data_IF_569698746315
#
_entry.id   IF_569698746315
#
_cell.length_a   1.000
_cell.length_b   1.000
_cell.length_c   1.000
_cell.angle_alpha   90.00
_cell.angle_beta   90.00
_cell.angle_gamma   90.00
#
_symmetry.space_group_name_H-M   'P 1'
#
loop_
_entity.id
_entity.type
_entity.pdbx_description
1 polymer ?
#
# COMPACT_ATOMS: atom_id res chain seq x y z
N UNK A 1 -1.15 4.94 -3.90
CA UNK A 1 -1.52 4.12 -4.47
C UNK A 1 -1.39 2.67 -3.90
N UNK A 2 0.10 2.18 -3.39
CA UNK A 2 0.53 1.11 -2.40
C UNK A 2 -0.10 0.90 -1.39
N UNK A 3 -0.51 1.95 -0.42
CA UNK A 3 -0.99 2.44 0.49
C UNK A 3 -2.87 2.19 0.72
N UNK A 4 -3.34 2.57 -0.23
CA UNK A 4 -4.76 2.88 -0.30
C UNK A 4 -4.87 1.42 -1.12
N UNK A 5 -4.22 0.42 -1.77
CA UNK A 5 -4.46 -0.82 -2.49
C UNK A 5 -4.49 -2.00 -1.47
N UNK A 6 -3.07 -1.72 -0.60
CA UNK A 6 -2.87 -2.31 0.66
C UNK A 6 -3.98 -2.35 2.08
N UNK A 7 -4.50 -1.22 2.51
CA UNK A 7 -5.73 -0.44 3.11
C UNK A 7 -7.31 -1.55 2.36
N UNK A 8 -7.48 -1.52 1.13
CA UNK A 8 -8.55 -2.28 0.80
C UNK A 8 -8.38 -4.10 0.87
N UNK A 9 -7.35 -4.29 1.17
CA UNK A 9 -7.14 -5.45 1.36
C UNK A 9 -7.35 -5.76 3.00
N UNK A 10 -6.62 -5.11 3.39
CA UNK A 10 -6.37 -4.97 4.88
C UNK A 10 -7.94 -4.71 5.57
N UNK A 11 -8.62 -4.22 5.18
CA UNK A 11 -10.00 -4.31 5.42
C UNK A 11 -10.95 -5.31 5.31
N UNK A 12 -9.97 -6.35 4.39
CA UNK A 12 -11.47 -7.62 4.61
C UNK A 12 -10.83 -8.27 5.83
N UNK A 13 -10.48 -7.65 6.82
CA UNK A 13 -9.86 -8.86 8.32
C UNK A 13 -10.03 -7.75 8.98
N UNK A 14 -10.19 -6.42 9.19
CA UNK A 14 -10.61 -5.34 10.51
C UNK A 14 -10.72 -3.63 10.24
N UNK A 15 -10.88 -3.19 11.20
CA UNK A 15 -11.52 -1.44 10.88
C UNK A 15 -10.32 -0.96 10.31
N UNK A 16 -9.59 -0.20 9.27
CA UNK A 16 -8.87 0.34 8.42
C UNK A 16 -8.93 1.47 8.63
N UNK A 17 -7.59 2.52 8.92
CA UNK A 17 -7.52 3.94 9.16
C UNK A 17 -6.06 4.24 8.22
N UNK A 18 -6.41 4.62 7.10
CA UNK A 18 -5.51 5.28 5.88
C UNK A 18 -4.85 7.05 6.77
N UNK A 19 -4.06 7.42 7.39
CA UNK A 19 -3.51 8.32 7.89
C UNK A 19 -2.21 9.22 6.38
N UNK A 20 -3.17 9.98 6.15
CA UNK A 20 -2.24 10.50 4.82
C UNK A 20 -1.27 11.77 5.63
N UNK A 21 -0.34 11.46 5.36
CA UNK A 21 0.82 12.56 6.01
C UNK A 21 1.58 13.29 4.85
N UNK A 22 1.29 12.93 3.85
CA UNK A 22 1.22 13.76 2.35
C UNK A 22 1.78 15.10 2.56
N UNK A 23 2.64 15.73 1.99
CA UNK A 23 2.78 17.42 2.65
C UNK A 23 2.16 18.27 1.69
N UNK A 24 1.50 17.63 0.79
CA UNK A 24 0.02 18.47 -0.19
C UNK A 24 -0.92 18.60 1.02
N UNK A 25 -1.16 18.16 1.67
CA UNK A 25 -2.26 18.44 2.95
C UNK A 25 -3.57 17.46 2.66
N UNK A 26 -4.48 18.58 2.15
CA UNK A 26 -6.04 18.10 1.57
C UNK A 26 -5.57 17.57 0.20
N UNK A 27 -4.78 17.96 -0.14
CA UNK A 27 -4.28 17.73 -2.10
C UNK A 27 -3.48 15.89 -1.75
N UNK A 28 -3.02 15.52 -0.23
CA UNK A 28 -2.53 14.53 -0.39
C UNK A 28 -3.10 13.18 -1.35
N UNK A 29 -2.50 12.46 -1.71
CA UNK A 29 -2.76 11.12 -2.90
C UNK A 29 -4.12 10.44 -2.25
N UNK A 30 -4.22 10.14 -0.70
CA UNK A 30 -4.61 9.10 -0.21
C UNK A 30 -6.33 9.89 0.38
N UNK A 31 -6.41 11.51 0.91
CA UNK A 31 -7.50 11.92 0.91
C UNK A 31 -8.30 12.71 -0.60
N UNK A 32 -7.04 12.95 -1.89
CA UNK A 32 -8.18 13.01 -3.03
C UNK A 32 -8.74 11.63 -3.67
N UNK A 33 -7.97 10.64 -3.34
CA UNK A 33 -9.08 9.27 -3.53
C UNK A 33 -9.94 9.06 -2.87
N UNK A 34 -10.14 9.25 -1.27
CA UNK A 34 -11.20 9.30 -0.88
C UNK A 34 -12.31 10.66 -0.86
N UNK A 35 -12.00 11.60 -1.35
CA UNK A 35 -12.84 12.56 -2.20
C UNK A 35 -13.89 11.73 -3.49
N UNK A 36 -12.81 11.49 -4.16
CA UNK A 36 -13.32 10.73 -5.60
C UNK A 36 -14.18 9.83 -5.47
N UNK A 37 -13.53 8.93 -4.11
CA UNK A 37 -15.07 8.19 -3.70
C UNK A 37 -16.44 8.61 -3.60
N UNK A 38 -16.57 9.77 -2.85
CA UNK A 38 -17.47 10.68 -2.75
C UNK A 38 -18.49 11.06 -3.87
N UNK A 39 -17.47 11.82 -4.66
CA UNK A 39 -18.09 12.35 -5.66
C UNK A 39 -18.88 10.85 -6.81
N UNK A 40 -17.93 10.17 -6.91
CA UNK A 40 -19.09 8.88 -7.23
C UNK A 40 -20.12 7.94 -6.40
N UNK A 41 -20.56 8.22 -5.19
CA UNK A 41 -21.19 8.08 -4.70
C UNK A 41 -20.46 6.62 -4.15
N UNK A 42 -19.87 6.45 -3.85
CA UNK A 42 -19.04 4.73 -3.67
C UNK A 42 -18.98 4.91 -2.21
N UNK A 43 -19.70 3.96 -1.24
CA UNK A 43 -18.73 3.61 0.00
C UNK A 43 -17.52 2.97 0.21
N UNK A 44 -16.68 3.73 0.86
CA UNK A 44 -15.22 2.74 0.79
C UNK A 44 -14.97 2.11 2.22
N UNK A 45 -14.12 0.65 1.94
CA UNK A 45 -13.80 -0.41 2.76
C UNK A 45 -12.95 0.06 4.15
N UNK A 46 -12.62 1.21 4.08
CA UNK A 46 -11.54 1.44 4.94
C UNK A 46 -11.77 3.36 5.09
N UNK A 47 -11.35 4.15 6.01
CA UNK A 47 -11.29 5.37 6.48
C UNK A 47 -10.01 5.94 5.75
N UNK A 48 -10.31 7.56 5.43
CA UNK A 48 -9.16 8.17 4.98
C UNK A 48 -9.06 9.53 6.27
N UNK A 49 -7.62 9.99 6.39
CA UNK A 49 -7.49 10.60 7.64
C UNK A 49 -6.74 11.85 7.02
N UNK A 50 -6.17 12.89 7.57
CA UNK A 50 -5.29 13.78 7.45
C UNK A 50 -4.76 13.43 8.54
N UNK A 51 -4.96 12.88 9.66
CA UNK A 51 -4.10 13.01 11.57
C UNK A 51 -4.12 11.70 11.82
N UNK A 52 -3.51 11.48 12.66
CA UNK A 52 -3.71 10.00 13.39
C UNK A 52 -5.46 9.97 14.47
N UNK A 53 -6.02 9.15 14.62
CA UNK A 53 -7.35 9.48 15.48
C UNK A 53 -6.97 9.29 16.82
N UNK A 54 -8.19 10.04 17.34
CA UNK A 54 -7.88 10.70 18.90
C UNK A 54 -8.25 8.71 19.85
N UNK A 55 -8.45 8.13 18.97
CA UNK A 55 -8.73 6.97 19.21
C UNK A 55 -8.15 5.52 18.94
N UNK A 56 -6.84 5.17 18.91
CA UNK A 56 -6.17 4.25 17.88
C UNK A 56 -7.12 2.89 17.98
N UNK A 57 -7.21 2.44 19.42
CA UNK A 57 -8.04 1.26 19.46
C UNK A 57 -9.34 1.57 18.40
N UNK A 58 -10.23 2.16 17.95
CA UNK A 58 -11.36 2.47 17.25
C UNK A 58 -10.61 1.27 15.73
N UNK A 59 -9.60 1.37 15.70
CA UNK A 59 -8.88 0.97 14.40
C UNK A 59 -8.44 -0.59 14.83
N UNK A 60 -8.58 -1.50 13.98
CA UNK A 60 -7.30 -2.82 14.14
C UNK A 60 -5.99 -2.97 13.43
N UNK A 61 -5.98 -1.80 12.07
CA UNK A 61 -4.89 -1.41 11.07
C UNK A 61 -5.10 -0.49 11.42
N UNK A 62 -3.75 0.91 11.83
CA UNK A 62 -3.35 2.28 11.05
C UNK A 62 -2.08 2.32 10.01
N UNK A 63 -2.44 2.57 9.10
CA UNK A 63 -1.28 2.56 7.48
C UNK A 63 -1.31 4.19 7.60
N UNK A 64 -0.02 4.70 7.44
CA UNK A 64 0.56 5.61 7.41
C UNK A 64 1.45 6.04 6.01
N UNK A 65 0.65 6.56 5.17
CA UNK A 65 0.83 6.99 4.07
C UNK A 65 1.87 8.26 4.13
N UNK A 66 3.32 8.16 4.47
CA UNK A 66 4.01 9.17 4.58
C UNK A 66 5.22 9.16 3.44
N UNK A 67 5.52 10.73 3.22
CA UNK A 67 6.47 11.40 1.95
C UNK A 67 7.85 10.82 2.90
N UNK A 68 8.72 10.59 1.87
CA UNK A 68 10.22 10.66 2.27
C UNK A 68 10.68 11.83 2.92
N UNK A 69 11.74 12.00 3.74
CA UNK A 69 12.57 12.95 4.46
C UNK A 69 11.73 13.42 5.49
N UNK A 70 10.35 13.23 6.02
CA UNK A 70 9.81 13.73 7.17
C UNK A 70 10.20 12.78 8.14
N UNK A 71 10.54 13.19 9.96
CA UNK A 71 10.55 12.00 10.70
C UNK A 71 8.63 11.52 11.13
N UNK A 72 8.55 10.03 10.62
CA UNK A 72 7.48 9.72 11.10
C UNK A 72 6.85 10.02 12.94
N UNK A 73 5.86 10.15 13.14
CA UNK A 73 5.66 10.59 14.39
C UNK A 73 5.57 8.69 15.08
N UNK A 74 5.51 7.72 14.48
CA UNK A 74 5.34 6.79 14.44
C UNK A 74 6.32 5.70 14.89
N UNK A 75 6.56 5.14 16.03
CA UNK A 75 7.97 4.50 16.24
C UNK A 75 7.72 3.52 15.85
N UNK A 76 6.62 3.08 16.56
CA UNK A 76 6.14 1.12 16.37
C UNK A 76 5.36 0.53 14.90
N UNK A 77 5.98 -0.73 14.60
CA UNK A 77 5.09 -1.19 13.39
C UNK A 77 6.26 -1.14 12.68
N UNK A 78 5.34 -2.08 11.18
CA UNK A 78 6.10 -2.76 10.36
C UNK A 78 6.20 -1.34 9.25
N UNK A 79 7.45 -1.46 8.48
CA UNK A 79 7.60 -0.49 7.52
C UNK A 79 7.73 -0.77 6.18
N UNK A 80 7.22 -0.69 5.49
CA UNK A 80 7.19 -0.85 4.17
C UNK A 80 7.54 0.20 2.98
N UNK A 81 8.58 -0.49 1.95
CA UNK A 81 9.26 0.51 2.17
C UNK A 81 8.65 0.60 -0.30
N UNK A 82 8.34 1.62 -0.98
CA UNK A 82 8.31 1.27 -2.23
C UNK A 82 9.66 1.90 -3.10
N UNK A 83 9.16 0.98 -4.08
CA UNK A 83 10.63 2.00 -5.26
C UNK A 83 10.15 1.91 -6.43
N UNK A 84 10.26 2.47 -7.36
CA UNK A 84 9.86 2.15 -8.74
C UNK A 84 10.81 1.48 -9.82
N UNK A 85 12.27 1.56 -8.93
CA UNK A 85 13.38 0.48 -9.59
C UNK A 85 13.66 1.45 -10.63
N UNK A 86 13.66 2.87 -10.90
CA UNK A 86 14.53 4.01 -11.42
C UNK A 86 15.59 4.20 -10.46
N UNK A 87 17.01 4.80 -11.36
CA UNK A 87 18.19 4.63 -10.64
C UNK A 87 18.00 5.81 -8.68
N UNK A 88 17.29 6.76 -9.22
CA UNK A 88 16.42 7.71 -7.79
C UNK A 88 16.07 7.21 -6.78
N UNK A 89 15.18 6.42 -7.24
CA UNK A 89 14.45 5.67 -5.85
C UNK A 89 14.75 4.39 -5.87
N UNK A 90 15.79 3.90 -6.59
CA UNK A 90 16.81 2.61 -5.82
C UNK A 90 17.51 3.13 -4.87
N UNK A 91 18.63 4.10 -4.84
CA UNK A 91 19.34 4.55 -4.21
C UNK A 91 18.43 4.87 -2.61
N UNK A 92 17.74 5.64 -3.21
CA UNK A 92 16.65 6.12 -1.98
C UNK A 92 16.00 4.56 -1.33
N UNK A 93 15.94 3.72 -1.85
CA UNK A 93 15.45 2.69 -0.89
C UNK A 93 16.34 1.78 -0.25
N UNK A 94 17.79 1.68 -1.12
CA UNK A 94 18.91 0.72 -0.49
C UNK A 94 18.70 1.57 0.91
N UNK A 95 19.23 3.20 0.72
CA UNK A 95 19.31 3.89 2.03
C UNK A 95 18.31 3.49 3.09
N UNK A 96 17.13 3.67 2.26
CA UNK A 96 16.04 3.27 3.66
C UNK A 96 16.50 1.77 4.06
N UNK A 97 16.47 0.94 3.29
CA UNK A 97 16.96 -1.01 4.13
C UNK A 97 18.37 -0.65 4.95
N UNK A 98 19.06 -0.14 4.64
CA UNK A 98 20.19 0.24 5.78
C UNK A 98 19.45 0.80 6.75
N UNK A 99 19.24 2.02 7.00
CA UNK A 99 18.76 2.45 8.16
C UNK A 99 17.59 1.92 8.83
N UNK A 100 16.72 1.37 8.30
CA UNK A 100 15.58 0.27 8.65
C UNK A 100 15.99 -1.03 8.94
N UNK A 101 17.59 -1.59 9.20
CA UNK A 101 17.43 -3.21 8.72
C UNK A 101 17.22 -3.57 10.43
N UNK A 102 17.07 -3.02 11.63
CA UNK A 102 16.51 -3.74 12.50
C UNK A 102 15.00 -4.20 12.70
N UNK A 103 14.49 -3.17 11.74
CA UNK A 103 13.13 -3.16 11.94
C UNK A 103 12.23 -4.32 10.55
N UNK A 104 13.55 -5.24 9.78
CA UNK A 104 13.12 -5.96 8.63
C UNK A 104 11.93 -5.23 7.80
N UNK A 105 12.49 -4.18 7.38
CA UNK A 105 11.16 -3.44 6.56
C UNK A 105 10.73 -4.47 5.40
N UNK A 106 9.60 -4.04 4.36
CA UNK A 106 8.73 -5.15 3.20
C UNK A 106 9.52 -4.13 2.45
N UNK A 107 10.36 -4.65 1.38
CA UNK A 107 10.71 -3.74 -0.15
C UNK A 107 9.59 -4.04 -1.05
N UNK A 108 9.10 -3.39 -1.76
CA UNK A 108 7.82 -3.38 -2.99
C UNK A 108 8.95 -2.98 -4.10
N UNK A 109 9.07 -3.29 -4.96
CA UNK A 109 9.38 -2.95 -6.30
C UNK A 109 7.80 -2.44 -6.86
N UNK A 110 7.28 -1.27 -6.86
CA UNK A 110 6.07 -0.87 -7.51
C UNK A 110 5.92 -0.46 -7.94
N UNK A 111 4.84 -0.52 -9.08
CA UNK A 111 4.97 -0.20 -10.82
C UNK A 111 6.26 -0.19 -11.63
N UNK A 112 6.97 -1.52 -11.75
CA UNK A 112 7.79 -1.44 -12.24
C UNK A 112 7.74 -2.29 -14.01
N UNK A 113 8.69 -1.78 -14.31
CA UNK A 113 8.64 -2.61 -16.34
C UNK A 113 9.86 -3.27 -16.24
N UNK A 114 9.53 -4.42 -16.07
CA UNK A 114 10.33 -5.60 -16.24
C UNK A 114 10.82 -6.12 -17.27
N UNK A 115 9.76 -5.46 -18.42
CA UNK A 115 10.64 -5.76 -19.67
C UNK A 115 11.49 -4.96 -20.12
N UNK A 116 11.78 -4.18 -19.35
CA UNK A 116 13.31 -3.00 -19.43
C UNK A 116 13.99 -4.05 -18.58
N UNK A 117 15.88 -3.79 -19.57
CA UNK A 117 17.18 -4.17 -18.82
C UNK A 117 17.01 -3.41 -17.55
N UNK A 118 17.23 -2.25 -17.70
CA UNK A 118 17.48 -1.45 -16.06
C UNK A 118 16.49 -1.95 -14.86
N UNK A 119 15.54 -1.55 -14.98
CA UNK A 119 14.26 -2.43 -13.77
C UNK A 119 14.66 -3.76 -13.19
N UNK A 120 15.59 -4.63 -14.12
CA UNK A 120 15.25 -5.63 -13.87
C UNK A 120 17.00 -5.88 -13.17
N UNK A 121 17.54 -5.12 -13.83
CA UNK A 121 19.50 -5.63 -13.51
C UNK A 121 18.97 -4.50 -11.88
N UNK A 122 18.22 -3.79 -11.17
CA UNK A 122 18.28 -3.11 -10.05
C UNK A 122 17.18 -4.42 -9.28
N UNK A 123 16.52 -4.76 -9.85
CA UNK A 123 15.93 -6.09 -9.04
C UNK A 123 16.40 -6.89 -8.30
N UNK A 124 17.49 -7.43 -9.11
CA UNK A 124 18.50 -8.47 -8.89
C UNK A 124 19.22 -8.44 -8.12
N UNK A 125 19.91 -6.97 -7.57
CA UNK A 125 20.58 -6.50 -6.43
C UNK A 125 19.88 -6.62 -5.07
N UNK A 126 18.26 -6.56 -5.42
CA UNK A 126 17.36 -6.50 -3.89
C UNK A 126 17.05 -7.52 -3.88
N UNK A 127 17.61 -8.34 -3.52
CA UNK A 127 16.57 -10.34 -3.05
C UNK A 127 16.09 -9.73 -2.35
N UNK A 128 14.68 -10.49 -2.18
CA UNK A 128 13.39 -10.68 -1.55
C UNK A 128 12.84 -9.56 -1.59
N UNK A 129 12.58 -8.58 -2.55
CA UNK A 129 11.53 -7.64 -3.03
C UNK A 129 10.52 -8.28 -3.50
N UNK A 130 9.30 -7.89 -3.40
CA UNK A 130 8.34 -8.03 -3.35
C UNK A 130 7.90 -6.85 -4.76
N UNK A 131 7.77 -7.60 -6.57
CA UNK A 131 7.69 -6.77 -7.40
C UNK A 131 5.81 -6.44 -7.89
N UNK A 132 5.50 -5.51 -8.42
CA UNK A 132 4.19 -5.23 -8.88
C UNK A 132 4.50 -4.45 -10.07
N UNK A 133 4.10 -4.84 -11.40
CA UNK A 133 4.01 -4.58 -12.44
C UNK A 133 3.10 -2.92 -12.44
N UNK A 134 3.87 -2.32 -13.49
CA UNK A 134 3.32 -0.95 -13.90
C UNK A 134 1.89 -1.62 -14.67
N UNK A 135 0.45 -1.52 -13.64
CA UNK A 135 -1.01 -1.66 -14.36
C UNK A 135 -1.39 -0.59 -14.10
N UNK A 136 -1.84 -0.24 -15.65
CA UNK A 136 -3.27 0.72 -15.59
C UNK A 136 -4.56 0.56 -14.36
N UNK A 137 -4.75 -0.11 -14.39
CA UNK A 137 -5.56 -0.65 -13.34
C UNK A 137 -6.07 -0.07 -11.83
N UNK A 138 -4.24 0.08 -11.71
CA UNK A 138 -4.44 1.17 -10.53
C UNK A 138 -4.62 2.69 -10.50
N UNK A 139 -4.77 3.60 -11.77
CA UNK A 139 -4.87 4.30 -11.86
C UNK A 139 -6.84 4.62 -12.52
N UNK A 140 -6.55 3.51 -12.82
CA UNK A 140 -8.93 3.18 -13.12
C UNK A 140 -8.94 3.37 -11.97
N UNK A 141 -8.40 2.42 -11.03
CA UNK A 141 -9.06 2.39 -9.51
C UNK A 141 -9.27 3.53 -8.88
N UNK A 142 -7.84 4.26 -8.92
CA UNK A 142 -7.70 5.38 -8.36
C UNK A 142 -9.10 6.53 -8.78
N UNK A 143 -9.23 6.91 -10.38
CA UNK A 143 -9.80 7.49 -10.74
C UNK A 143 -11.48 7.40 -10.53
N UNK A 144 -12.07 6.32 -10.02
CA UNK A 144 -13.49 6.22 -9.32
C UNK A 144 -13.89 6.05 -7.77
N UNK A 145 -12.29 6.46 -7.39
CA UNK A 145 -12.45 6.31 -5.41
C UNK A 145 -12.54 4.69 -5.60
N UNK A 146 -11.89 3.80 -5.81
CA UNK A 146 -12.13 2.73 -5.51
C UNK A 146 -10.15 1.43 -5.40
N UNK A 147 -10.54 0.85 -5.24
CA UNK A 147 -9.57 -0.14 -4.92
C UNK A 147 -9.45 -1.49 -5.82
N UNK A 148 -8.52 -2.37 -6.22
CA UNK A 148 -8.78 -3.71 -6.84
C UNK A 148 -9.26 -4.52 -6.11
N UNK A 149 -9.82 -4.21 -4.79
CA UNK A 149 -10.45 -5.22 -4.14
C UNK A 149 -12.08 -5.19 -3.94
N UNK A 150 -12.64 -3.80 -4.48
CA UNK A 150 -14.10 -3.54 -4.59
C UNK A 150 -14.40 -3.95 -5.75
N UNK A 151 -15.51 -5.38 -6.04
CA UNK A 151 -16.01 -6.13 -6.71
C UNK A 151 -16.75 -4.71 -7.70
N UNK A 152 -18.09 -4.06 -7.04
CA UNK A 152 -18.68 -3.37 -8.03
C UNK A 152 -18.03 -2.15 -8.61
N UNK A 153 -16.64 -1.66 -8.42
CA UNK A 153 -16.04 -0.79 -9.17
C UNK A 153 -15.65 -1.14 -10.50
N UNK A 154 -16.17 -2.57 -11.04
CA UNK A 154 -16.04 -2.39 -12.25
C UNK A 154 -14.59 -2.45 -13.21
N UNK A 155 -13.90 -2.72 -12.15
CA UNK A 155 -12.49 -3.00 -12.53
C UNK A 155 -12.21 -3.89 -13.72
N UNK A 156 -11.83 -4.00 -15.00
CA UNK A 156 -11.40 -4.96 -15.68
C UNK A 156 -10.10 -5.60 -15.46
N UNK A 157 -9.80 -7.05 -15.16
CA UNK A 157 -8.45 -7.38 -14.91
C UNK A 157 -7.75 -7.52 -13.64
N UNK A 158 -8.81 -7.16 -12.85
CA UNK A 158 -8.60 -7.09 -11.55
C UNK A 158 -8.17 -8.31 -10.72
N UNK A 159 -8.69 -9.03 -11.01
CA UNK A 159 -7.90 -10.70 -10.93
C UNK A 159 -6.49 -10.74 -10.63
N UNK A 160 -6.10 -10.63 -11.56
CA UNK A 160 -4.64 -10.66 -12.10
C UNK A 160 -3.60 -9.81 -11.26
N UNK A 161 -4.32 -8.19 -10.96
CA UNK A 161 -3.37 -7.34 -9.93
C UNK A 161 -3.69 -7.75 -8.64
N UNK A 162 -5.00 -8.45 -8.42
CA UNK A 162 -5.28 -8.90 -6.96
C UNK A 162 -4.12 -10.32 -6.71
N UNK A 163 -3.88 -11.36 -7.38
CA UNK A 163 -3.59 -12.04 -7.17
C UNK A 163 -1.35 -11.71 -7.45
N UNK A 164 -1.40 -10.89 -8.48
CA UNK A 164 0.33 -9.98 -7.94
C UNK A 164 0.34 -9.17 -6.70
N UNK A 165 -0.51 -8.84 -5.91
CA UNK A 165 -0.94 -7.60 -5.22
C UNK A 165 -0.88 -8.87 -3.65
N UNK A 166 -1.13 -9.76 -3.79
CA UNK A 166 -1.62 -10.67 -2.76
C UNK A 166 -0.22 -11.09 -2.02
N UNK A 167 1.06 -11.81 -2.24
CA UNK A 167 2.08 -11.77 -1.68
C UNK A 167 2.62 -10.26 -1.00
N UNK A 168 2.04 -9.34 -1.54
CA UNK A 168 2.03 -8.03 -0.58
C UNK A 168 1.48 -8.05 0.65
N UNK A 169 -0.12 -8.36 0.25
CA UNK A 169 -0.74 -8.78 1.92
C UNK A 169 -0.36 -9.70 2.60
N UNK A 170 0.22 -10.84 1.99
CA UNK A 170 0.79 -11.90 3.00
C UNK A 170 1.71 -11.91 4.00
N UNK A 171 2.89 -10.74 3.28
CA UNK A 171 3.86 -10.38 3.91
C UNK A 171 3.80 -9.26 5.07
N UNK A 172 2.68 -8.19 4.49
CA UNK A 172 2.05 -7.58 6.02
C UNK A 172 1.29 -8.05 6.96
N UNK A 173 0.08 -9.04 6.95
CA UNK A 173 -0.37 -9.40 7.67
C UNK A 173 0.55 -10.81 8.38
N UNK A 174 1.22 -11.73 7.98
CA UNK A 174 2.59 -12.34 8.71
C UNK A 174 3.19 -11.82 9.55
N UNK A 175 3.14 -10.44 9.67
CA UNK A 175 4.64 -9.98 10.51
C UNK A 175 3.46 -8.82 11.46
N UNK A 176 2.16 -8.51 11.21
CA UNK A 176 1.35 -7.71 11.85
C UNK A 176 0.86 -8.42 13.03
N UNK A 177 0.76 -10.28 13.02
CA UNK A 177 -0.21 -11.06 13.83
C UNK A 177 -1.33 -10.80 13.85
N UNK A 178 -2.02 -10.81 12.45
CA UNK A 178 -3.18 -11.21 12.55
C UNK A 178 -3.16 -12.31 12.04
N UNK A 179 -4.68 -13.23 12.68
CA UNK A 179 -5.18 -13.92 12.52
C UNK A 179 -5.42 -14.05 10.77
N UNK A 180 -4.29 -14.78 9.77
CA UNK A 180 -4.72 -14.96 8.89
C UNK A 180 -5.63 -15.95 9.17
N UNK A 181 -6.91 -15.54 8.63
CA UNK A 181 -8.18 -16.31 7.98
C UNK A 181 -7.81 -16.91 7.05
N UNK A 182 -7.75 -19.02 6.72
CA UNK A 182 -7.74 -19.68 5.54
C UNK A 182 -9.07 -19.63 5.16
N UNK A 183 -9.23 -19.27 3.98
CA UNK A 183 -10.28 -19.41 2.88
C UNK A 183 -10.90 -21.00 3.18
N UNK A 184 -11.93 -21.25 4.54
CA UNK A 184 -12.74 -22.19 4.01
C UNK A 184 -13.02 -22.95 5.66
N UNK A 185 -12.80 -22.25 6.30
CA UNK A 185 -13.42 -22.47 7.92
C UNK A 185 -14.13 -21.29 8.04
N UNK A 186 -15.65 -21.98 8.04
CA UNK A 186 -17.08 -21.90 8.49
C UNK A 186 -16.98 -21.69 9.54
N UNK A 187 -17.49 -20.19 10.36
CA UNK A 187 -17.86 -20.42 11.57
C UNK A 187 -18.95 -21.48 12.08
#
# INVERSE_FOLDING_TARGET
>A
MLALTLAGALAQHGRVLVVDYDPNGNDGGALRWAAQARDCDRPTSFMVSPAMPRRPEDFDVILIDHAPGRPARVTDGQVIIPTTLDPGTYFSARRALDVLRKRKPVLVANRVRLDRAEPRRLLAQLPGTLALSDRAIFASAYGVGATIWDEDAGLRNAQAARAEFQPVVDAVLARAGFPVRVPGEAA
#
